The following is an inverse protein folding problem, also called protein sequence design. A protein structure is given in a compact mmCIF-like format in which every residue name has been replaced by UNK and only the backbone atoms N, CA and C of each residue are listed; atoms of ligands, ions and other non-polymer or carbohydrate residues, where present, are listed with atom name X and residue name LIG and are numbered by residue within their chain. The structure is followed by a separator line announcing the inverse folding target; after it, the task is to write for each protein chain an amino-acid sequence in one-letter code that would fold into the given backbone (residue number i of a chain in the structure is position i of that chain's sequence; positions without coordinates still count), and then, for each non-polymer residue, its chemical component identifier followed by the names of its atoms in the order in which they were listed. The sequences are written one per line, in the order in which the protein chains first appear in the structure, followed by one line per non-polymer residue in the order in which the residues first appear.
data_IF_949087805938
#
_entry.id   IF_949087805938
#
_cell.length_a   1.000
_cell.length_b   1.000
_cell.length_c   1.000
_cell.angle_alpha   90.00
_cell.angle_beta   90.00
_cell.angle_gamma   90.00
#
_symmetry.space_group_name_H-M   'P 1'
#
loop_
_entity.id
_entity.type
_entity.pdbx_description
1 polymer ?
#
# COMPACT_ATOMS: atom_id res chain seq x y z
N UNK A 1 -5.10 -27.04 2.19
CA UNK A 1 -4.86 -25.60 1.73
C UNK A 1 -3.81 -24.78 1.04
N UNK A 2 -3.78 -24.13 0.07
CA UNK A 2 -2.52 -23.82 -0.12
C UNK A 2 -2.27 -22.28 0.04
N UNK A 3 -1.24 -22.24 0.87
CA UNK A 3 -1.15 -20.81 1.87
C UNK A 3 -1.09 -19.82 0.91
N UNK A 4 -2.02 -19.25 0.24
CA UNK A 4 -2.38 -17.85 -0.73
C UNK A 4 -1.54 -16.56 -0.22
N UNK A 5 -1.38 -16.54 1.42
CA UNK A 5 -1.03 -15.50 1.97
C UNK A 5 1.05 -15.46 1.63
N UNK A 6 0.70 -14.44 0.93
CA UNK A 6 2.39 -14.09 0.91
C UNK A 6 2.95 -14.12 1.82
N UNK A 7 4.20 -15.16 1.66
CA UNK A 7 5.21 -15.69 2.73
C UNK A 7 6.24 -13.75 3.06
N UNK A 8 5.87 -13.34 4.23
CA UNK A 8 7.06 -12.62 4.58
C UNK A 8 6.42 -11.36 5.64
N UNK A 9 6.81 -10.34 6.08
CA UNK A 9 6.54 -9.49 6.77
C UNK A 9 5.21 -8.59 6.36
N UNK A 10 4.43 -8.20 6.32
CA UNK A 10 2.99 -7.17 6.55
C UNK A 10 4.06 -6.23 7.08
N UNK A 11 4.16 -5.34 5.97
CA UNK A 11 4.25 -3.73 6.36
C UNK A 11 3.28 -2.79 6.37
N UNK A 12 2.29 -2.70 5.56
CA UNK A 12 0.91 -2.11 5.85
C UNK A 12 -0.36 -2.70 4.81
N UNK A 13 -1.51 -1.61 5.61
CA UNK A 13 -2.90 -1.93 5.26
C UNK A 13 -3.58 -0.55 4.62
N UNK A 14 -3.99 -1.12 3.60
CA UNK A 14 -4.48 0.82 2.73
C UNK A 14 -6.32 0.22 2.44
N UNK A 15 -6.45 1.04 3.28
CA UNK A 15 -7.97 1.23 2.96
C UNK A 15 -8.41 2.12 2.59
N UNK A 16 -9.34 1.92 1.42
CA UNK A 16 -9.73 2.51 0.47
C UNK A 16 -10.24 4.08 0.98
N UNK A 17 -10.75 5.26 0.65
CA UNK A 17 -10.95 6.06 1.40
C UNK A 17 -12.25 6.62 1.27
N UNK A 18 -12.90 5.82 -0.33
CA UNK A 18 -14.17 6.06 -0.20
C UNK A 18 -14.56 4.35 -0.79
N UNK A 19 -15.65 3.96 -0.68
CA UNK A 19 -16.51 2.57 -1.52
C UNK A 19 -16.10 2.05 -3.20
N UNK A 20 -14.62 1.50 -3.00
CA UNK A 20 -14.34 0.94 -4.15
C UNK A 20 -15.20 0.44 -5.46
N UNK A 21 -16.58 0.56 -5.39
CA UNK A 21 -17.63 -0.54 -6.15
C UNK A 21 -16.93 -0.23 -7.52
N UNK A 22 -17.14 -1.00 -8.01
CA UNK A 22 -17.26 -1.32 -9.64
C UNK A 22 -18.65 -2.71 -9.96
N UNK A 23 -19.34 -1.97 -10.83
CA UNK A 23 -20.57 -2.74 -11.47
C UNK A 23 -20.89 -2.83 -12.51
N UNK A 24 -20.74 -3.69 -13.14
CA UNK A 24 -21.09 -4.06 -14.64
C UNK A 24 -21.86 -5.24 -14.52
N UNK A 25 -22.53 -5.64 -16.10
CA UNK A 25 -22.92 -6.93 -16.54
C UNK A 25 -22.00 -8.09 -16.17
N UNK A 26 -20.94 -7.91 -16.59
CA UNK A 26 -19.73 -8.88 -16.17
C UNK A 26 -19.60 -9.36 -14.97
N UNK A 27 -19.14 -8.42 -14.28
CA UNK A 27 -18.85 -8.22 -12.76
C UNK A 27 -19.47 -7.47 -11.77
N UNK A 28 -19.41 -7.92 -10.06
CA UNK A 28 -19.94 -6.65 -9.18
C UNK A 28 -18.84 -6.99 -8.17
N UNK A 29 -18.33 -6.19 -7.90
CA UNK A 29 -17.19 -5.99 -6.45
C UNK A 29 -17.12 -4.76 -5.73
N UNK A 30 -16.52 -5.12 -4.73
CA UNK A 30 -15.97 -3.71 -4.38
C UNK A 30 -14.80 -4.12 -3.71
N UNK A 31 -13.87 -2.90 -3.84
CA UNK A 31 -12.27 -3.41 -3.61
C UNK A 31 -12.13 -2.82 -2.00
N UNK A 32 -12.04 -3.92 -0.63
CA UNK A 32 -11.94 -3.37 0.74
C UNK A 32 -10.64 -3.26 1.00
N UNK A 33 -9.56 -3.58 0.67
CA UNK A 33 -8.20 -3.49 1.61
C UNK A 33 -7.10 -3.49 0.30
N UNK A 34 -5.90 -2.74 -0.03
CA UNK A 34 -4.58 -3.92 -0.16
C UNK A 34 -3.71 -3.65 0.65
N UNK A 35 -3.38 -5.01 0.96
CA UNK A 35 -2.20 -5.26 2.22
C UNK A 35 -0.78 -5.27 1.34
N UNK A 36 0.02 -4.57 1.73
CA UNK A 36 1.08 -4.57 1.72
C UNK A 36 2.36 -5.14 1.94
N UNK A 37 2.88 -6.66 1.57
CA UNK A 37 3.57 -7.92 1.80
C UNK A 37 4.87 -7.19 1.66
N UNK A 38 6.04 -7.69 2.21
CA UNK A 38 7.35 -7.37 2.03
C UNK A 38 7.83 -8.27 0.58
N UNK A 39 6.89 -9.26 -0.01
CA UNK A 39 7.15 -9.83 -0.85
C UNK A 39 6.10 -9.93 -2.43
N UNK A 40 5.01 -9.06 -1.53
CA UNK A 40 3.78 -8.93 -2.80
C UNK A 40 2.72 -7.47 -2.20
N UNK A 41 1.78 -8.00 -3.08
CA UNK A 41 0.54 -7.02 -2.55
C UNK A 41 -0.59 -8.27 -2.42
N UNK A 42 -1.21 -8.22 -1.50
CA UNK A 42 -2.84 -8.66 -1.18
C UNK A 42 -3.99 -8.08 -1.60
N UNK A 43 -4.75 -7.62 -2.73
CA UNK A 43 -5.69 -7.18 -2.70
C UNK A 43 -7.43 -8.11 -2.53
N UNK A 44 -8.11 -7.18 -1.34
CA UNK A 44 -8.78 -8.08 -0.63
C UNK A 44 -10.31 -7.46 -1.36
N UNK A 45 -11.03 -8.67 -2.01
CA UNK A 45 -12.43 -8.00 -2.60
C UNK A 45 -13.62 -8.64 -2.22
N UNK A 46 -15.21 -8.01 -1.79
CA UNK A 46 -16.28 -8.39 -1.71
C UNK A 46 -16.78 -8.71 -3.00
N UNK A 47 -17.07 -9.73 -3.53
CA UNK A 47 -18.12 -9.93 -4.88
C UNK A 47 -19.62 -10.24 -4.22
N UNK A 48 -20.21 -9.56 -5.53
CA UNK A 48 -21.64 -8.87 -5.52
C UNK A 48 -22.89 -10.01 -4.69
N UNK A 49 -22.39 -11.67 -5.13
CA UNK A 49 -22.52 -12.65 -4.68
C UNK A 49 -21.79 -13.73 -4.33
N UNK A 50 -21.85 -15.17 -3.81
CA UNK A 50 -21.07 -16.96 -2.99
C UNK A 50 -21.02 -17.21 -5.03
N UNK A 51 -19.85 -17.45 -5.17
CA UNK A 51 -19.70 -18.40 -6.49
C UNK A 51 -19.36 -17.37 -7.63
N UNK A 52 -19.54 -16.01 -7.51
CA UNK A 52 -20.02 -15.06 -8.29
C UNK A 52 -18.36 -15.23 -9.55
N UNK A 53 -18.31 -14.04 -10.29
CA UNK A 53 -17.80 -14.61 -11.56
C UNK A 53 -16.27 -13.62 -10.74
N UNK A 54 -14.72 -14.08 -10.69
CA UNK A 54 -13.74 -13.67 -10.01
C UNK A 54 -13.87 -12.11 -10.86
N UNK A 55 -13.50 -11.23 -10.05
CA UNK A 55 -13.54 -10.30 -10.91
C UNK A 55 -11.64 -10.12 -11.25
N UNK A 56 -11.54 -9.38 -12.48
CA UNK A 56 -10.67 -9.32 -12.92
C UNK A 56 -10.10 -7.86 -13.07
N UNK A 57 -8.71 -7.62 -12.32
CA UNK A 57 -8.49 -6.34 -11.75
C UNK A 57 -6.60 -6.17 -12.65
N UNK A 58 -6.37 -4.63 -12.68
CA UNK A 58 -5.38 -4.52 -12.75
C UNK A 58 -4.69 -3.06 -11.44
N UNK A 59 -3.86 -3.90 -11.05
CA UNK A 59 -3.05 -2.98 -9.98
C UNK A 59 -1.64 -2.13 -10.61
N UNK A 60 -2.20 -1.01 -10.63
CA UNK A 60 -0.90 -0.13 -11.27
C UNK A 60 -0.33 1.39 -9.89
N UNK A 61 0.83 1.25 -10.34
CA UNK A 61 1.22 2.85 -9.38
C UNK A 61 0.96 3.79 -10.36
N UNK A 62 1.37 5.33 -9.03
CA UNK A 62 1.33 6.21 -9.66
C UNK A 62 2.56 6.98 -10.89
N UNK A 63 3.51 5.85 -11.05
CA UNK A 63 4.59 5.57 -12.28
C UNK A 63 3.94 5.02 -13.37
N UNK A 64 2.79 4.45 -13.28
CA UNK A 64 2.75 3.65 -14.12
C UNK A 64 2.74 1.66 -14.29
N UNK A 65 3.31 1.54 -13.38
CA UNK A 65 3.83 0.30 -13.32
C UNK A 65 3.01 -0.65 -12.64
N UNK A 66 2.53 -1.63 -13.55
CA UNK A 66 1.53 -2.80 -13.89
C UNK A 66 1.83 -3.62 -13.00
N UNK A 67 1.08 -4.53 -11.45
CA UNK A 67 1.68 -5.02 -11.49
C UNK A 67 1.01 -6.82 -11.66
N UNK A 68 2.12 -7.84 -11.74
CA UNK A 68 1.37 -8.73 -11.95
C UNK A 68 0.54 -9.61 -10.98
N UNK A 69 -0.69 -10.50 -11.14
CA UNK A 69 -1.38 -11.08 -10.83
C UNK A 69 -0.60 -12.53 -10.56
N UNK A 70 -0.30 -13.30 -9.48
CA UNK A 70 0.41 -14.05 -9.48
C UNK A 70 -0.52 -15.51 -8.99
N UNK A 71 -1.81 -15.35 -7.58
CA UNK A 71 -2.47 -16.03 -7.28
C UNK A 71 -3.46 -15.69 -7.01
N UNK A 72 -4.51 -16.29 -6.92
CA UNK A 72 -5.96 -16.11 -6.60
C UNK A 72 -6.66 -16.86 -5.46
N UNK A 73 -7.76 -16.51 -4.59
CA UNK A 73 -8.44 -17.23 -3.10
C UNK A 73 -10.10 -17.03 -3.88
N UNK A 74 -11.18 -17.90 -3.57
CA UNK A 74 -11.76 -17.30 -3.10
C UNK A 74 -12.82 -18.05 -2.19
N UNK A 75 -13.58 -17.85 -0.76
CA UNK A 75 -13.86 -18.28 -0.17
C UNK A 75 -15.21 -17.61 0.35
N UNK A 76 -16.59 -18.30 0.19
CA UNK A 76 -17.35 -17.36 -0.18
C UNK A 76 -17.85 -16.20 -1.39
N UNK A 77 -18.44 -15.14 -0.55
CA UNK A 77 -18.04 -13.78 -1.43
C UNK A 77 -16.91 -12.99 -0.96
N UNK A 78 -15.65 -13.56 -0.77
CA UNK A 78 -14.55 -13.27 -0.14
C UNK A 78 -13.72 -13.62 -1.49
N UNK A 79 -13.08 -12.46 -2.55
CA UNK A 79 -12.10 -12.94 -3.41
C UNK A 79 -10.62 -11.90 -2.47
N UNK A 80 -9.58 -12.81 -3.00
CA UNK A 80 -7.88 -12.57 -2.25
C UNK A 80 -7.29 -12.69 -3.79
N UNK A 81 -6.66 -11.55 -4.07
CA UNK A 81 -5.58 -11.57 -5.12
C UNK A 81 -4.46 -10.86 -5.03
N UNK A 82 -3.18 -12.09 -5.39
CA UNK A 82 -1.62 -11.99 -4.86
C UNK A 82 -1.05 -11.16 -6.12
N UNK A 83 -0.33 -10.18 -6.12
CA UNK A 83 0.32 -9.26 -7.04
C UNK A 83 1.93 -9.25 -6.55
N UNK A 84 2.59 -9.29 -7.76
CA UNK A 84 3.89 -9.33 -7.45
C UNK A 84 4.27 -7.88 -8.90
N UNK A 85 5.53 -7.52 -8.42
CA UNK A 85 6.56 -7.77 -7.12
C UNK A 85 5.97 -6.54 -5.91
N UNK A 86 6.61 -6.93 -4.86
CA UNK A 86 6.37 -5.84 -3.34
C UNK A 86 6.07 -4.65 -4.19
N UNK A 87 5.54 -3.14 -3.57
CA UNK A 87 5.66 -2.14 -3.73
C UNK A 87 7.04 -1.32 -3.98
N UNK A 88 7.38 -0.60 -4.74
CA UNK A 88 8.99 -0.06 -4.90
C UNK A 88 8.80 0.99 -3.71
N UNK A 89 10.11 1.50 -3.44
CA UNK A 89 10.20 2.50 -2.16
C UNK A 89 10.23 3.94 -3.15
N UNK A 90 9.26 5.28 -2.53
CA UNK A 90 8.52 6.05 -2.94
C UNK A 90 7.50 6.09 -3.78
N UNK A 91 6.99 4.45 -3.96
CA UNK A 91 5.78 4.80 -4.11
C UNK A 91 4.45 5.36 -3.45
N UNK A 92 3.65 6.12 -4.08
CA UNK A 92 2.94 7.53 -3.32
C UNK A 92 1.30 7.07 -3.22
N UNK A 93 0.84 6.25 -4.62
CA UNK A 93 -0.56 5.37 -4.83
C UNK A 93 -0.42 4.59 -5.30
N UNK A 94 -1.28 3.70 -5.16
CA UNK A 94 -2.12 2.30 -5.86
C UNK A 94 -3.40 2.80 -5.93
N UNK A 95 -3.41 1.81 -7.99
CA UNK A 95 -5.37 2.46 -8.50
C UNK A 95 -5.34 1.46 -8.64
N UNK A 96 -6.57 0.93 -8.14
CA UNK A 96 -7.32 -0.36 -9.07
C UNK A 96 -7.89 -0.28 -9.99
N UNK A 97 -8.01 -0.87 -11.34
CA UNK A 97 -9.00 -0.73 -12.26
C UNK A 97 -9.61 -2.07 -12.75
N UNK A 98 -10.54 -1.89 -13.21
CA UNK A 98 -11.53 -3.17 -13.95
C UNK A 98 -10.28 -3.51 -15.15
N UNK A 99 -10.35 -4.84 -15.61
CA UNK A 99 -10.60 -5.14 -16.41
C UNK A 99 -11.09 -5.96 -17.28
N UNK A 100 -12.58 -5.99 -17.00
CA UNK A 100 -13.62 -6.54 -17.61
C UNK A 100 -13.99 -5.54 -18.43
N UNK A 101 -13.83 -4.88 -18.87
CA UNK A 101 -14.15 -3.78 -20.19
C UNK A 101 -12.77 -3.40 -20.99
N UNK A 102 -12.72 -2.82 -22.14
CA UNK A 102 -12.10 -2.51 -22.60
C UNK A 102 -11.30 -0.87 -22.70
N UNK A 103 -12.06 -0.81 -21.67
CA UNK A 103 -11.55 0.50 -21.25
C UNK A 103 -10.90 0.77 -20.07
N UNK A 104 -10.17 -0.80 -18.93
CA UNK A 104 -10.07 -0.66 -18.06
C UNK A 104 -10.23 0.53 -17.10
N UNK A 105 -12.06 0.67 -16.82
CA UNK A 105 -11.94 1.85 -15.99
C UNK A 105 -11.75 1.65 -14.40
N UNK A 106 -11.10 2.47 -13.98
CA UNK A 106 -10.32 3.14 -12.58
C UNK A 106 -11.76 2.66 -11.31
N UNK A 107 -11.50 2.17 -10.83
CA UNK A 107 -12.27 1.71 -9.51
C UNK A 107 -11.86 2.43 -8.42
N UNK A 108 -10.46 2.32 -7.77
CA UNK A 108 -10.64 3.13 -6.96
C UNK A 108 -9.00 3.42 -6.49
N UNK A 109 -8.29 4.67 -5.94
CA UNK A 109 -6.98 4.69 -5.81
C UNK A 109 -6.60 5.07 -4.44
N UNK A 110 -5.50 4.61 -3.71
CA UNK A 110 -5.26 4.57 -2.57
C UNK A 110 -4.04 5.34 -2.78
N UNK A 111 -4.34 6.57 -1.53
CA UNK A 111 -2.42 6.98 -0.87
C UNK A 111 -1.67 5.98 -0.06
N UNK A 112 -0.08 5.74 -0.45
CA UNK A 112 0.84 5.08 -0.04
C UNK A 112 1.58 5.73 1.34
N UNK A 113 0.93 5.37 2.63
CA UNK A 113 2.09 5.99 3.24
C UNK A 113 3.21 5.93 2.85
N UNK A 114 4.26 7.25 2.73
CA UNK A 114 5.46 6.88 2.80
C UNK A 114 6.43 5.97 3.96
N UNK A 115 6.58 4.83 3.39
CA UNK A 115 7.32 3.75 4.16
C UNK A 115 8.47 4.13 4.64
N UNK A 116 8.35 3.80 5.55
CA UNK A 116 10.63 4.50 6.30
C UNK A 116 11.05 3.58 5.24
N UNK A 117 11.80 3.32 4.69
CA UNK A 117 12.98 2.75 4.20
C UNK A 117 13.63 2.74 5.59
N UNK A 118 14.12 1.89 5.98
CA UNK A 118 15.20 1.79 6.56
C UNK A 118 16.46 2.13 6.58
N UNK A 119 17.05 3.61 6.89
CA UNK A 119 18.07 3.88 6.12
C UNK A 119 19.00 2.76 6.42
N UNK A 120 19.62 1.92 5.37
CA UNK A 120 21.25 1.58 5.61
C UNK A 120 21.91 2.32 5.85
N UNK A 121 22.18 3.25 6.88
CA UNK A 121 23.74 3.41 7.07
C UNK A 121 24.74 2.61 7.45
N UNK A 122 25.21 2.52 6.50
CA UNK A 122 26.83 1.57 6.62
C UNK A 122 26.98 1.63 8.01
N UNK A 123 26.72 0.70 8.84
CA UNK A 123 27.21 0.06 10.24
C UNK A 123 28.80 -0.21 9.70
N UNK A 124 29.76 0.30 8.82
CA UNK A 124 30.81 -0.07 8.90
C UNK A 124 32.06 1.63 8.88
N UNK A 125 31.90 2.31 9.39
CA UNK A 125 33.19 2.85 9.76
C UNK A 125 33.00 3.56 11.36
N UNK A 126 34.03 3.32 12.32
CA UNK A 126 35.17 3.34 13.15
C UNK A 126 34.73 3.81 14.66
N UNK A 127 34.41 2.69 15.55
CA UNK A 127 35.01 2.88 16.66
C UNK A 127 36.13 2.82 16.55
N UNK A 128 36.98 4.45 17.21
CA UNK A 128 38.18 4.74 17.56
C UNK A 128 37.89 6.06 18.47
N UNK A 129 38.59 5.41 19.99
CA UNK A 129 38.81 7.18 20.59
C UNK A 129 38.00 8.60 21.11
N UNK A 130 37.75 8.09 21.83
CA UNK A 130 37.78 9.61 23.35
C UNK A 130 38.74 9.98 23.17
N UNK A 131 38.17 11.90 23.16
CA UNK A 131 38.84 12.94 23.85
C UNK A 131 37.87 13.71 24.45
N UNK A 132 37.86 13.86 25.61
CA UNK A 132 37.23 15.11 26.61
C UNK A 132 36.50 16.53 26.07
N UNK A 133 35.50 16.90 27.12
CA UNK A 133 34.87 17.70 28.28
C UNK A 133 34.73 19.36 27.34
N UNK A 134 33.90 19.73 27.69
CA UNK A 134 33.15 21.02 28.15
C UNK A 134 32.22 21.84 27.32
N UNK A 135 31.29 22.58 27.57
CA UNK A 135 31.24 23.71 27.75
C UNK A 135 29.26 23.64 27.47
N UNK A 136 28.59 24.66 27.86
CA UNK A 136 27.37 25.21 28.14
C UNK A 136 26.63 25.61 27.15
N UNK A 137 25.81 25.53 26.88
CA UNK A 137 24.63 26.79 26.59
C UNK A 137 22.94 26.29 26.51
N UNK A 138 22.62 25.79 26.71
CA UNK A 138 21.22 26.88 26.77
C UNK A 138 20.29 27.55 26.14
N UNK A 139 19.65 27.21 24.96
CA UNK A 139 19.01 28.08 23.88
C UNK A 139 17.59 27.65 24.32
N UNK A 140 16.63 28.05 24.80
CA UNK A 140 15.20 27.66 25.40
C UNK A 140 14.64 28.35 24.04
N UNK A 141 13.69 27.27 23.17
CA UNK A 141 13.02 27.56 22.16
C UNK A 141 11.70 28.56 23.29
N UNK A 142 11.74 30.18 22.84
CA UNK A 142 10.79 30.71 23.32
C UNK A 142 9.64 30.78 21.84
N UNK A 143 8.19 30.49 22.11
CA UNK A 143 7.44 30.59 21.11
C UNK A 143 6.96 31.91 20.86
N UNK A 144 6.93 32.14 19.51
CA UNK A 144 6.47 33.36 19.13
C UNK A 144 5.23 33.66 19.61
N UNK A 145 4.27 34.50 20.25
CA UNK A 145 3.14 35.05 20.10
C UNK A 145 2.17 34.93 18.63
N UNK A 146 1.50 34.50 18.61
CA UNK A 146 0.40 34.68 17.57
C UNK A 146 -0.34 36.28 17.43
N UNK A 147 -0.05 37.08 16.46
CA UNK A 147 -0.98 38.26 16.26
C UNK A 147 -2.06 37.81 15.80
N UNK A 148 -3.38 38.48 16.28
CA UNK A 148 -4.67 38.11 15.61
C UNK A 148 -5.06 39.36 15.08
N UNK A 149 -5.72 39.28 14.00
CA UNK A 149 -5.57 40.70 12.92
C UNK A 149 -6.53 40.82 13.76
N UNK A 150 -6.76 42.71 13.24
CA UNK A 150 -7.87 43.56 13.83
C UNK A 150 -8.98 43.72 13.14
#
# INVERSE_FOLDING_TARGET
MREIIPSGTLRGMLLPPTYGRHVTDATAFTVLSVEIWATGLVVTIQMAADGGPQPRIILQDHFGTEYTLRDSATLGSRNLQVFTPAVPPGTRSLTIRSADDAGARPVVTFAVPLMAVPDTRDDAETADASDAAGGSSDEGYTPQELRRPA
#
